data_IF_234595511583
#
_entry.id   IF_234595511583
#
_cell.length_a   1.000
_cell.length_b   1.000
_cell.length_c   1.000
_cell.angle_alpha   90.00
_cell.angle_beta   90.00
_cell.angle_gamma   90.00
#
_symmetry.space_group_name_H-M   'P 1'
#
loop_
_entity.id
_entity.type
_entity.pdbx_description
1 polymer ?
#
# COMPACT_ATOMS: atom_id res chain seq x y z
N UNK A 1 -10.32 15.21 -10.79
CA UNK A 1 -11.06 14.01 -11.60
C UNK A 1 -9.80 13.11 -11.66
N UNK A 2 -9.53 12.58 -10.01
CA UNK A 2 -7.94 11.48 -10.31
C UNK A 2 -8.41 10.66 -8.74
N UNK A 3 -9.15 11.37 -8.24
CA UNK A 3 -8.88 10.35 -6.68
C UNK A 3 -9.84 9.05 -6.82
N UNK A 4 -11.31 8.89 -7.30
CA UNK A 4 -12.15 8.18 -7.91
C UNK A 4 -11.43 6.57 -8.58
N UNK A 5 -10.84 7.24 -9.56
CA UNK A 5 -9.56 6.16 -10.53
C UNK A 5 -8.85 5.45 -9.63
N UNK A 6 -7.85 6.14 -8.99
CA UNK A 6 -7.03 5.96 -7.75
C UNK A 6 -7.00 4.63 -7.03
N UNK A 7 -8.12 5.24 -6.37
CA UNK A 7 -9.11 4.26 -5.31
C UNK A 7 -9.47 3.12 -6.20
N UNK A 8 -10.38 2.76 -7.10
CA UNK A 8 -11.30 1.88 -8.04
C UNK A 8 -9.88 1.00 -8.07
N UNK A 9 -8.66 1.65 -8.73
CA UNK A 9 -8.00 0.93 -9.19
C UNK A 9 -6.76 0.19 -8.19
N UNK A 10 -6.80 0.78 -7.01
CA UNK A 10 -6.10 -0.09 -6.07
C UNK A 10 -6.92 -0.86 -5.12
N UNK A 11 -8.47 -0.73 -5.00
CA UNK A 11 -9.46 -1.69 -4.19
C UNK A 11 -9.49 -3.61 -5.46
N UNK A 12 -9.22 -2.75 -6.40
CA UNK A 12 -9.53 -4.13 -7.98
C UNK A 12 -8.15 -4.89 -7.63
N UNK A 13 -6.77 -4.33 -7.99
CA UNK A 13 -5.33 -4.57 -7.59
C UNK A 13 -5.30 -5.23 -6.26
N UNK A 14 -5.67 -4.65 -5.21
CA UNK A 14 -5.70 -5.55 -3.93
C UNK A 14 -6.59 -6.63 -4.10
N UNK A 15 -7.39 -6.65 -4.23
CA UNK A 15 -8.38 -7.82 -4.24
C UNK A 15 -7.79 -8.87 -5.04
N UNK A 16 -7.22 -9.03 -6.26
CA UNK A 16 -6.06 -9.64 -7.18
C UNK A 16 -5.42 -10.46 -6.35
N UNK A 17 -4.67 -9.23 -5.59
CA UNK A 17 -3.34 -9.87 -5.06
C UNK A 17 -4.11 -10.59 -3.31
N UNK A 18 -4.82 -10.85 -2.75
CA UNK A 18 -5.42 -11.00 -1.60
C UNK A 18 -5.33 -12.65 -2.03
N UNK A 19 -6.78 -12.43 -3.24
CA UNK A 19 -6.98 -13.65 -3.58
C UNK A 19 -5.49 -14.57 -3.92
N UNK A 20 -4.42 -14.08 -4.37
CA UNK A 20 -3.65 -14.84 -4.91
C UNK A 20 -2.57 -15.15 -3.67
N UNK A 21 -1.92 -14.74 -2.48
CA UNK A 21 -1.37 -14.06 -1.03
C UNK A 21 -3.06 -15.45 -0.39
N UNK A 22 -4.03 -15.62 -0.42
CA UNK A 22 -4.46 -16.84 -0.01
C UNK A 22 -3.93 -17.99 -0.99
N UNK A 23 -3.83 -17.83 -2.02
CA UNK A 23 -4.15 -19.23 -3.06
C UNK A 23 -2.16 -19.97 -2.65
N UNK A 24 -1.05 -19.06 -2.65
CA UNK A 24 0.23 -18.80 -3.34
C UNK A 24 0.90 -18.49 -1.78
N UNK A 25 0.52 -17.73 -0.90
CA UNK A 25 1.28 -17.27 0.29
C UNK A 25 1.99 -16.08 -0.39
N UNK A 26 2.79 -15.58 0.61
CA UNK A 26 2.96 -14.38 0.43
C UNK A 26 4.21 -13.98 -0.61
N UNK A 27 5.29 -15.57 -0.39
CA UNK A 27 6.44 -15.43 -0.98
C UNK A 27 6.64 -15.87 -2.47
N UNK A 28 5.43 -15.84 -2.63
CA UNK A 28 4.76 -16.15 -3.95
C UNK A 28 4.52 -14.84 -4.90
N UNK A 29 4.55 -14.05 -4.31
CA UNK A 29 4.41 -12.46 -4.39
C UNK A 29 5.32 -11.55 -4.99
N UNK A 30 5.01 -10.89 -6.44
CA UNK A 30 6.40 -9.96 -6.80
C UNK A 30 6.52 -9.04 -5.82
N UNK A 31 7.81 -8.24 -6.12
CA UNK A 31 7.72 -7.15 -5.12
C UNK A 31 6.85 -6.09 -5.76
N UNK A 32 5.74 -5.83 -6.99
CA UNK A 32 4.58 -5.12 -6.96
C UNK A 32 3.65 -5.55 -6.45
N UNK A 33 3.38 -6.58 -6.88
CA UNK A 33 2.15 -7.09 -6.26
C UNK A 33 2.51 -6.64 -4.55
N UNK A 34 3.31 -7.10 -3.82
CA UNK A 34 3.41 -6.66 -2.24
C UNK A 34 3.73 -5.58 -1.80
N UNK A 35 3.64 -4.75 -2.82
CA UNK A 35 3.72 -3.08 -2.43
C UNK A 35 2.32 -2.62 -2.65
N UNK A 36 1.19 -3.06 -4.01
CA UNK A 36 0.01 -2.66 -4.05
C UNK A 36 -0.81 -3.33 -2.58
N UNK A 37 -0.26 -4.64 -2.10
CA UNK A 37 -1.36 -5.00 -1.00
C UNK A 37 -0.81 -4.25 -0.19
N UNK A 38 0.40 -3.40 0.88
CA UNK A 38 1.17 -3.04 1.94
C UNK A 38 0.43 -1.68 1.30
N UNK A 39 -0.08 -0.96 0.27
CA UNK A 39 -0.84 0.50 0.05
C UNK A 39 -2.12 0.03 0.25
N UNK A 40 -2.70 -1.14 -0.19
CA UNK A 40 -4.15 -1.61 0.08
C UNK A 40 -4.27 -1.65 1.40
N UNK A 41 -3.17 -2.55 1.79
CA UNK A 41 -3.65 -2.28 3.61
C UNK A 41 -4.05 -0.95 4.32
N UNK A 42 -3.19 0.17 3.77
CA UNK A 42 -2.89 1.38 4.57
C UNK A 42 -4.07 2.08 3.98
N UNK A 43 -4.46 2.09 2.92
CA UNK A 43 -5.32 2.82 2.26
C UNK A 43 -6.89 2.54 3.23
N UNK A 44 -7.35 0.81 2.99
CA UNK A 44 -7.88 0.13 3.74
C UNK A 44 -8.70 0.85 5.17
N UNK A 45 -7.27 0.98 6.07
CA UNK A 45 -7.79 1.61 7.65
C UNK A 45 -7.59 2.44 7.61
N UNK A 46 -7.31 3.43 6.74
CA UNK A 46 -7.25 5.22 6.69
C UNK A 46 -8.74 5.36 6.17
N UNK A 47 -9.22 4.75 5.23
CA UNK A 47 -10.43 5.02 4.90
C UNK A 47 -12.22 4.22 5.54
N UNK A 48 -11.68 3.08 6.49
CA UNK A 48 -12.60 2.67 7.52
C UNK A 48 -12.40 3.07 8.92
N UNK A 49 -11.55 3.47 9.46
CA UNK A 49 -10.80 3.79 10.83
C UNK A 49 -10.62 5.12 10.99
N UNK A 50 -9.79 5.98 10.16
CA UNK A 50 -9.02 6.85 10.07
C UNK A 50 -8.02 6.56 10.33
N UNK A 51 -7.25 5.74 11.11
CA UNK A 51 -5.77 5.68 11.52
C UNK A 51 -5.23 4.20 11.10
N UNK A 52 -4.15 3.91 11.42
CA UNK A 52 -3.26 2.59 10.57
C UNK A 52 -3.16 1.57 11.87
N UNK A 53 -4.19 1.79 12.98
CA UNK A 53 -3.89 0.52 13.92
C UNK A 53 -4.61 -0.98 13.66
N UNK A 54 -5.46 -0.46 12.39
CA UNK A 54 -6.38 -1.70 11.96
C UNK A 54 -5.61 -1.91 10.47
N UNK A 55 -4.68 -1.71 10.48
CA UNK A 55 -3.56 -1.64 9.23
C UNK A 55 -2.49 -2.97 10.30
N UNK A 56 -1.82 -2.51 11.29
CA UNK A 56 -0.98 -3.37 12.07
C UNK A 56 -1.98 -4.49 12.50
N UNK A 57 -2.90 -4.80 12.69
CA UNK A 57 -3.75 -5.97 13.10
C UNK A 57 -3.81 -7.19 11.80
N UNK A 58 -3.94 -5.85 10.17
CA UNK A 58 -4.02 -6.78 9.56
C UNK A 58 -2.53 -7.43 9.01
N UNK A 59 -1.50 -6.84 8.60
CA UNK A 59 -0.27 -6.80 8.59
C UNK A 59 0.74 -6.02 9.33
N UNK A 60 1.17 -6.58 10.29
CA UNK A 60 2.46 -5.96 11.38
C UNK A 60 3.88 -5.38 10.68
N UNK A 61 3.81 -6.16 9.43
CA UNK A 61 4.91 -5.76 8.89
C UNK A 61 5.05 -5.06 7.54
N UNK A 62 3.56 -4.49 7.06
CA UNK A 62 2.91 -3.86 6.25
C UNK A 62 3.95 -2.76 5.75
N UNK A 63 4.60 -2.10 6.96
CA UNK A 63 5.60 -0.32 6.73
C UNK A 63 6.94 -1.21 5.99
N UNK A 64 6.88 -1.94 6.94
CA UNK A 64 9.14 -2.76 6.30
C UNK A 64 8.79 -3.41 4.70
N UNK A 65 7.61 -4.17 4.81
CA UNK A 65 7.85 -5.03 3.40
C UNK A 65 7.20 -3.88 2.74
N UNK A 66 6.36 -2.75 2.57
CA UNK A 66 6.43 -2.01 1.48
C UNK A 66 7.48 -0.83 1.38
N UNK A 67 7.84 -0.88 2.23
CA UNK A 67 9.57 -0.32 2.05
C UNK A 67 10.61 -1.25 0.97
N UNK A 68 10.83 -1.96 1.86
CA UNK A 68 11.61 -2.94 0.85
C UNK A 68 11.12 -3.13 -0.29
N UNK A 69 9.79 -3.52 -0.68
CA UNK A 69 9.90 -3.62 -2.20
C UNK A 69 9.56 -1.88 -2.61
N UNK A 70 9.34 -1.00 -2.54
CA UNK A 70 9.43 0.20 -3.03
C UNK A 70 10.67 0.20 -3.59
N UNK A 71 11.77 0.00 -2.67
CA UNK A 71 13.48 0.37 -2.76
C UNK A 71 13.79 -0.77 -4.33
N UNK A 72 13.17 -2.03 -3.84
CA UNK A 72 13.16 -2.90 -4.83
C UNK A 72 13.08 -2.88 -6.43
N UNK A 73 11.92 -1.78 -6.50
CA UNK A 73 11.65 -1.12 -7.91
C UNK A 73 11.90 0.08 -7.76
N UNK A 74 12.67 0.62 -6.79
CA UNK A 74 13.00 1.97 -7.04
C UNK A 74 12.52 2.85 -7.45
N UNK A 75 11.40 2.83 -6.34
CA UNK A 75 10.06 3.86 -7.01
C UNK A 75 10.28 5.00 -5.05
N UNK A 76 10.62 6.18 -5.71
CA UNK A 76 11.12 7.06 -4.63
C UNK A 76 9.74 7.16 -3.72
N UNK A 77 8.32 7.95 -4.58
CA UNK A 77 7.60 8.05 -3.52
C UNK A 77 6.61 6.85 -2.83
N UNK A 78 6.70 5.55 -3.23
CA UNK A 78 5.92 4.64 -2.30
C UNK A 78 7.34 4.80 -1.31
N UNK A 79 8.72 4.53 -1.25
CA UNK A 79 9.71 4.59 -0.56
C UNK A 79 9.78 5.46 0.47
N UNK A 80 9.08 6.56 -0.25
CA UNK A 80 9.33 7.66 0.98
C UNK A 80 7.84 7.91 2.31
N UNK A 81 6.77 7.38 1.30
CA UNK A 81 5.89 7.18 2.16
C UNK A 81 5.96 6.07 3.05
N UNK A 82 6.47 4.67 2.49
CA UNK A 82 6.35 3.80 4.15
C UNK A 82 8.00 3.50 4.55
N UNK A 83 8.61 4.98 4.24
CA UNK A 83 9.45 4.95 5.51
C UNK A 83 9.11 6.03 6.83
N UNK A 84 8.23 6.92 6.37
CA UNK A 84 7.38 7.52 7.30
C UNK A 84 7.01 6.93 8.74
N UNK A 85 6.44 7.18 10.20
CA UNK A 85 6.16 6.32 11.01
C UNK A 85 4.56 6.59 11.41
N UNK A 86 4.08 5.57 11.72
CA UNK A 86 2.54 5.58 11.76
C UNK A 86 1.99 6.76 12.00
N UNK A 87 1.95 7.69 12.90
CA UNK A 87 1.49 9.14 12.87
C UNK A 87 2.06 9.98 11.72
N UNK A 88 3.07 10.25 11.37
CA UNK A 88 3.13 10.80 9.94
C UNK A 88 2.25 10.09 9.06
N UNK A 89 2.35 8.85 8.96
CA UNK A 89 1.59 8.25 7.56
C UNK A 89 0.18 8.48 7.95
N UNK A 90 -0.14 8.76 8.95
CA UNK A 90 -1.76 8.92 8.67
C UNK A 90 -1.66 10.35 8.79
N UNK A 91 -1.24 11.01 8.73
CA UNK A 91 -1.59 12.67 8.59
C UNK A 91 -1.55 13.00 7.54
N UNK A 92 -0.23 12.43 6.34
CA UNK A 92 0.15 12.86 4.82
C UNK A 92 -0.20 11.57 4.24
N UNK A 93 -1.18 10.87 4.66
CA UNK A 93 -1.64 9.45 3.38
C UNK A 93 -2.44 9.81 2.78
N UNK A 94 -3.35 10.61 2.77
CA UNK A 94 -4.13 11.02 1.22
C UNK A 94 -3.34 12.08 0.50
N UNK A 95 -2.18 13.03 0.98
CA UNK A 95 -1.81 14.03 0.54
C UNK A 95 -1.25 13.17 -0.34
N UNK A 96 -0.03 11.68 -0.32
CA UNK A 96 0.76 11.64 -0.95
C UNK A 96 0.19 9.99 -1.87
N UNK A 97 -0.98 10.15 -1.37
CA UNK A 97 -1.71 8.36 -1.70
C UNK A 97 -1.54 8.64 -3.37
N UNK A 98 -1.95 9.92 -4.31
CA UNK A 98 -2.15 9.93 -5.61
C UNK A 98 -0.73 9.73 -5.88
N UNK A 99 0.19 10.80 -5.77
CA UNK A 99 1.45 10.36 -6.17
C UNK A 99 2.42 9.06 -5.82
N UNK A 100 2.14 8.13 -5.28
CA UNK A 100 2.12 6.71 -5.11
C UNK A 100 1.37 5.59 -5.97
N UNK A 101 0.16 6.24 -6.05
CA UNK A 101 -0.66 5.05 -7.39
C UNK A 101 0.11 5.69 -8.88
N UNK A 102 -0.05 6.49 -8.78
CA UNK A 102 1.13 6.91 -10.22
C UNK A 102 2.04 6.32 -10.66
N UNK A 103 2.95 6.58 -9.47
CA UNK A 103 4.40 5.63 -9.69
C UNK A 103 3.80 4.32 -9.58
N UNK A 104 3.34 3.77 -9.26
CA UNK A 104 3.05 2.37 -8.59
C UNK A 104 2.21 1.82 -10.52
N UNK A 105 1.86 2.67 -11.16
CA UNK A 105 1.06 2.43 -12.86
C UNK A 105 2.58 2.29 -13.36
N UNK A 106 3.24 3.58 -13.56
CA UNK A 106 4.02 4.23 -14.39
C UNK A 106 3.44 4.88 -15.59
#
# INVERSE_FOLDING_TARGET
>A
MGEDDNETWLIDSGHAIIARKAALGMAALTPRERLIHCLWIADYSMRNAGDLAAARDLDVRYLADGLGAARALGLPHAAALFSLSEGELERRFFDLFDGVCDELRG
#
